data_IF_989335666285
#
_entry.id   IF_989335666285
#
_cell.length_a   1.000
_cell.length_b   1.000
_cell.length_c   1.000
_cell.angle_alpha   90.00
_cell.angle_beta   90.00
_cell.angle_gamma   90.00
#
_symmetry.space_group_name_H-M   'P 1'
#
loop_
_entity.id
_entity.type
_entity.pdbx_description
1 polymer ?
#
# COMPACT_ATOMS: atom_id res chain seq x y z
N UNK A 1 -9.15 11.81 0.57
CA UNK A 1 -9.27 10.58 -0.02
C UNK A 1 -8.08 9.32 0.73
N UNK A 2 -7.09 9.68 0.78
CA UNK A 2 -5.74 8.74 1.79
C UNK A 2 -6.52 8.28 2.90
N UNK A 3 -6.85 9.16 3.97
CA UNK A 3 -7.11 9.05 5.09
C UNK A 3 -8.77 8.39 4.92
N UNK A 4 -9.72 8.77 4.21
CA UNK A 4 -10.82 7.62 3.85
C UNK A 4 -10.84 6.64 4.11
N UNK A 5 -10.01 6.17 2.86
CA UNK A 5 -9.87 4.78 2.66
C UNK A 5 -9.26 3.76 3.50
N UNK A 6 -8.17 4.78 3.93
CA UNK A 6 -7.27 3.60 5.58
C UNK A 6 -8.74 3.17 6.64
N UNK A 7 -9.61 4.74 7.17
CA UNK A 7 -10.45 4.54 8.42
C UNK A 7 -11.82 3.37 7.68
N UNK A 8 -11.91 3.72 5.67
CA UNK A 8 -12.89 2.63 5.79
C UNK A 8 -12.57 1.35 5.79
N UNK A 9 -11.19 1.41 6.16
CA UNK A 9 -11.38 -0.26 6.15
C UNK A 9 -10.07 -0.91 7.85
N UNK A 10 -11.43 -0.13 8.59
CA UNK A 10 -10.90 -0.28 10.24
C UNK A 10 -9.35 -0.05 10.05
N UNK A 11 -8.40 0.82 9.95
CA UNK A 11 -7.35 1.49 9.70
C UNK A 11 -7.12 2.71 10.50
N UNK A 12 -6.28 2.89 11.34
CA UNK A 12 -5.81 4.21 11.71
C UNK A 12 -4.46 5.09 10.53
N UNK A 13 -4.51 6.24 10.34
CA UNK A 13 -3.38 7.02 9.91
C UNK A 13 -2.73 7.57 11.10
N UNK A 14 -1.48 6.67 11.55
CA UNK A 14 -0.19 6.98 12.60
C UNK A 14 0.34 8.17 12.19
N UNK A 15 0.78 8.43 11.16
CA UNK A 15 1.66 9.95 11.05
C UNK A 15 1.94 9.96 9.25
N UNK A 16 2.33 11.52 9.38
CA UNK A 16 2.80 12.16 8.37
C UNK A 16 4.14 12.28 7.95
N UNK A 17 4.82 11.71 6.70
CA UNK A 17 6.21 12.02 6.52
C UNK A 17 6.54 12.88 5.31
N UNK A 18 6.60 13.81 5.24
CA UNK A 18 6.04 15.10 4.43
C UNK A 18 4.77 15.13 3.89
N UNK A 19 4.83 14.32 2.58
CA UNK A 19 3.79 14.27 1.83
C UNK A 19 3.52 13.23 1.86
N UNK A 20 3.54 12.13 2.33
CA UNK A 20 3.44 10.85 2.21
C UNK A 20 2.92 10.55 3.72
N UNK A 21 1.54 9.63 4.13
CA UNK A 21 1.17 9.01 5.11
C UNK A 21 1.90 7.46 5.63
N UNK A 22 1.41 7.27 6.73
CA UNK A 22 1.37 5.90 6.89
C UNK A 22 0.09 5.45 7.71
N UNK A 23 -0.41 4.49 7.16
CA UNK A 23 -1.49 3.52 7.53
C UNK A 23 -1.45 2.71 8.73
N UNK A 24 -1.96 2.04 9.55
CA UNK A 24 -1.55 0.72 10.02
C UNK A 24 -2.93 0.15 10.49
N UNK A 25 -3.11 -1.03 9.78
CA UNK A 25 -4.31 -1.80 10.16
C UNK A 25 -4.31 -3.22 11.05
N UNK A 26 -5.56 -3.43 10.76
CA UNK A 26 -5.92 -4.65 11.28
C UNK A 26 -5.46 -5.85 11.39
N UNK A 27 -5.18 -6.12 10.12
CA UNK A 27 -4.67 -7.39 8.98
C UNK A 27 -3.96 -6.73 7.53
N UNK A 28 -3.93 -8.02 7.04
CA UNK A 28 -2.73 -7.72 5.49
C UNK A 28 -4.01 -7.14 4.37
N UNK A 29 -5.22 -7.81 4.51
CA UNK A 29 -6.48 -7.82 3.69
C UNK A 29 -7.23 -6.36 4.14
N UNK A 30 -6.85 -5.92 4.98
CA UNK A 30 -7.51 -4.65 4.87
C UNK A 30 -6.36 -3.49 4.69
N UNK A 31 -5.05 -3.25 4.76
CA UNK A 31 -4.08 -2.84 4.14
C UNK A 31 -4.56 -2.82 2.81
N UNK A 32 -4.42 -4.18 2.31
CA UNK A 32 -4.56 -4.11 0.73
C UNK A 32 -5.69 -3.26 -0.09
N UNK A 33 -6.83 -3.95 0.70
CA UNK A 33 -8.36 -3.18 0.16
C UNK A 33 -8.06 -1.46 0.24
N UNK A 34 -7.23 -1.12 1.33
CA UNK A 34 -7.28 0.52 1.74
C UNK A 34 -6.62 0.89 -0.02
N UNK A 35 -5.43 0.31 0.11
CA UNK A 35 -4.04 0.32 -0.40
C UNK A 35 -5.01 0.48 -2.42
N UNK A 36 -5.52 -0.77 -2.75
CA UNK A 36 -6.59 -0.71 -4.25
C UNK A 36 -7.43 0.69 -3.94
N UNK A 37 -8.47 0.81 -2.89
CA UNK A 37 -9.41 2.05 -2.82
C UNK A 37 -8.72 3.42 -3.61
N UNK A 38 -7.31 3.66 -2.77
CA UNK A 38 -6.59 4.73 -2.68
C UNK A 38 -6.43 4.63 -4.62
N UNK A 39 -5.75 3.49 -5.00
CA UNK A 39 -5.58 3.41 -6.67
C UNK A 39 -6.79 3.68 -7.19
N UNK A 40 -7.96 3.46 -7.39
CA UNK A 40 -9.25 3.49 -7.84
C UNK A 40 -9.26 5.17 -7.39
N UNK A 41 -9.54 5.91 -6.02
CA UNK A 41 -9.89 7.13 -6.36
C UNK A 41 -8.82 8.17 -7.32
N UNK A 42 -7.46 8.07 -6.96
CA UNK A 42 -6.68 8.61 -7.85
C UNK A 42 -6.70 8.18 -9.48
N UNK A 43 -6.91 7.11 -10.30
CA UNK A 43 -7.25 6.66 -11.46
C UNK A 43 -8.76 7.92 -11.68
N UNK A 44 -9.58 7.61 -10.69
CA UNK A 44 -10.97 8.72 -11.24
C UNK A 44 -10.08 10.01 -10.95
N UNK A 45 -9.67 10.68 -10.12
CA UNK A 45 -9.14 11.79 -9.74
C UNK A 45 -8.53 12.61 -11.37
N UNK A 46 -7.45 11.76 -11.61
CA UNK A 46 -6.59 11.66 -12.77
C UNK A 46 -7.91 11.35 -14.46
N UNK A 47 -8.63 10.97 -14.09
CA UNK A 47 -9.62 10.79 -14.85
C UNK A 47 -10.00 12.68 -15.35
N UNK A 48 -10.47 12.93 -14.10
CA UNK A 48 -11.00 14.50 -14.84
C UNK A 48 -9.93 15.49 -14.25
N UNK A 49 -8.34 15.39 -14.41
CA UNK A 49 -7.12 16.07 -14.34
C UNK A 49 -6.35 16.03 -15.16
N UNK A 50 -6.65 15.67 -16.26
CA UNK A 50 -5.82 15.19 -17.16
C UNK A 50 -4.15 15.84 -17.65
N UNK A 51 -4.71 17.27 -17.33
CA UNK A 51 -3.32 18.18 -17.44
C UNK A 51 -1.93 17.49 -16.42
N UNK A 52 -2.88 17.44 -15.56
CA UNK A 52 -1.62 17.45 -14.13
C UNK A 52 -2.46 15.93 -13.13
N UNK A 53 -1.68 14.86 -13.71
CA UNK A 53 -2.02 13.53 -13.49
C UNK A 53 -1.23 13.63 -11.44
N UNK A 54 -1.98 12.96 -10.56
CA UNK A 54 -1.26 12.75 -9.92
C UNK A 54 -0.65 11.22 -9.77
N UNK A 55 0.22 10.84 -9.19
CA UNK A 55 0.96 9.83 -8.83
C UNK A 55 1.36 9.38 -7.77
N UNK A 56 0.87 8.22 -7.06
CA UNK A 56 1.52 7.48 -5.95
C UNK A 56 2.08 6.34 -5.83
N UNK A 57 2.54 6.36 -4.66
CA UNK A 57 3.95 5.52 -4.45
C UNK A 57 3.31 4.37 -3.52
N UNK A 58 3.06 3.36 -3.41
CA UNK A 58 2.73 2.10 -2.51
C UNK A 58 3.18 1.43 -1.50
N UNK A 59 3.54 1.61 -0.39
CA UNK A 59 4.76 -0.05 0.23
C UNK A 59 3.64 -0.19 1.24
N UNK A 60 3.27 -1.56 0.97
CA UNK A 60 2.92 -2.58 2.11
C UNK A 60 3.33 -3.79 2.36
N UNK A 61 3.31 -3.89 4.18
CA UNK A 61 4.01 -4.76 4.73
C UNK A 61 3.57 -5.18 5.82
N UNK A 62 3.80 -6.24 6.42
CA UNK A 62 2.78 -7.02 7.40
C UNK A 62 3.83 -7.65 8.50
N UNK A 63 3.40 -7.63 9.77
CA UNK A 63 4.64 -8.22 10.54
C UNK A 63 4.56 -7.46 11.83
N UNK A 64 5.51 -7.81 13.09
CA UNK A 64 5.23 -7.33 14.46
C UNK A 64 5.76 -6.27 13.85
N UNK A 65 4.96 -5.68 15.02
CA UNK A 65 5.45 -4.00 15.29
C UNK A 65 5.50 -3.60 17.07
N UNK A 66 6.36 -2.85 17.47
CA UNK A 66 6.18 -2.12 18.89
C UNK A 66 5.29 -0.90 18.53
N UNK A 67 3.95 -0.95 19.56
CA UNK A 67 3.01 -0.24 19.42
C UNK A 67 3.23 1.15 20.73
N UNK A 68 3.48 2.15 20.57
CA UNK A 68 3.67 3.02 21.19
C UNK A 68 2.64 4.67 21.12
N UNK A 69 2.24 4.90 22.57
CA UNK A 69 1.69 6.49 22.53
C UNK A 69 2.20 7.42 22.54
N UNK A 70 2.46 8.73 21.99
CA UNK A 70 2.95 9.48 21.91
C UNK A 70 2.23 10.59 21.73
N UNK A 71 2.14 11.47 22.60
CA UNK A 71 1.16 12.95 22.66
C UNK A 71 -0.08 12.91 22.59
N UNK A 72 -0.08 11.33 23.14
CA UNK A 72 -2.17 11.05 22.81
C UNK A 72 -2.40 10.54 21.53
N UNK A 73 -1.45 9.80 20.32
CA UNK A 73 -1.32 9.17 19.36
C UNK A 73 -0.53 7.83 19.22
N UNK A 74 -1.79 6.58 18.66
CA UNK A 74 -0.52 5.41 18.29
C UNK A 74 0.52 5.74 17.69
N UNK A 75 1.90 5.32 18.00
CA UNK A 75 2.59 5.47 16.55
C UNK A 75 3.74 3.83 17.02
N UNK A 76 4.17 3.58 15.75
CA UNK A 76 4.72 2.41 15.58
C UNK A 76 6.11 2.18 15.02
N UNK A 77 6.51 1.62 15.70
CA UNK A 77 8.58 0.97 15.47
C UNK A 77 8.40 -0.15 15.26
N UNK A 78 10.02 -0.77 14.73
CA UNK A 78 10.19 -1.96 14.34
C UNK A 78 10.68 -1.63 12.73
N UNK A 79 11.68 -2.69 12.33
CA UNK A 79 11.91 -3.10 11.35
C UNK A 79 10.83 -3.30 10.25
N UNK A 80 9.87 -4.09 10.60
CA UNK A 80 8.33 -4.06 9.67
C UNK A 80 7.63 -2.85 9.34
N UNK A 81 7.89 -1.69 10.21
CA UNK A 81 7.46 -0.70 9.99
C UNK A 81 8.18 0.15 9.06
N UNK A 82 9.58 -0.31 9.13
CA UNK A 82 10.89 0.83 8.36
C UNK A 82 10.38 0.01 7.11
N UNK A 83 10.56 -0.97 7.02
CA UNK A 83 10.74 -1.66 5.44
C UNK A 83 9.43 -1.60 4.75
N UNK A 84 8.08 -1.10 5.57
CA UNK A 84 6.80 -0.72 4.89
C UNK A 84 6.97 0.69 4.05
N UNK A 85 7.66 1.85 4.84
CA UNK A 85 8.11 2.76 4.22
C UNK A 85 9.41 2.72 3.13
N UNK A 86 9.85 1.76 3.45
CA UNK A 86 11.36 1.82 2.02
C UNK A 86 10.35 1.01 0.89
N UNK A 87 9.72 0.03 1.14
CA UNK A 87 8.68 -0.55 -0.19
C UNK A 87 8.56 0.47 -1.46
N UNK A 88 7.67 1.62 -0.52
CA UNK A 88 6.80 2.58 -1.81
C UNK A 88 8.07 3.18 -2.67
N UNK A 89 9.63 3.36 -2.16
CA UNK A 89 10.45 3.67 -3.26
C UNK A 89 10.52 2.78 -4.48
N UNK A 90 10.05 1.65 -4.60
CA UNK A 90 10.88 0.56 -5.96
C UNK A 90 8.91 0.53 -6.42
N UNK A 91 8.21 1.64 -6.16
CA UNK A 91 7.17 1.70 -6.98
C UNK A 91 7.51 2.45 -8.22
N UNK A 92 6.86 2.60 -9.40
CA UNK A 92 6.85 3.27 -10.52
C UNK A 92 5.78 4.73 -10.93
N UNK A 93 4.58 4.00 -9.72
CA UNK A 93 3.86 5.23 -9.52
C UNK A 93 2.36 4.18 -9.70
N UNK A 94 1.36 4.49 -9.03
CA UNK A 94 0.46 4.05 -8.99
C UNK A 94 0.23 2.95 -9.17
N UNK A 95 1.33 1.77 -8.23
CA UNK A 95 1.77 0.58 -8.06
C UNK A 95 1.13 0.41 -6.18
N UNK A 96 1.10 -1.27 -5.79
CA UNK A 96 1.46 -1.34 -4.83
C UNK A 96 2.80 -2.44 -4.73
N UNK A 97 3.86 -1.77 -3.59
CA UNK A 97 4.76 -2.57 -3.70
C UNK A 97 5.01 -3.56 -2.31
N UNK A 98 4.66 -5.33 -2.36
CA UNK A 98 4.97 -5.82 -0.74
C UNK A 98 6.08 -7.05 -1.36
N UNK A 99 5.90 -7.34 -0.03
CA UNK A 99 7.09 -8.63 -0.05
C UNK A 99 6.57 -9.15 -0.85
N UNK A 100 7.12 -10.56 -1.69
CA UNK A 100 6.13 -11.74 -2.44
C UNK A 100 5.78 -12.99 -1.63
N UNK A 101 6.26 -12.89 -0.54
CA UNK A 101 5.72 -13.95 0.68
C UNK A 101 4.41 -13.54 1.04
N UNK A 102 4.37 -11.93 1.04
CA UNK A 102 2.74 -11.58 1.63
C UNK A 102 1.58 -11.50 0.13
N UNK A 103 2.30 -12.05 -1.03
CA UNK A 103 1.68 -11.46 -1.97
C UNK A 103 0.42 -13.06 -1.89
N UNK A 104 1.20 -14.02 -1.37
CA UNK A 104 1.06 -15.57 -1.00
C UNK A 104 -0.20 -15.37 -0.41
N UNK A 105 -0.31 -14.75 0.34
CA UNK A 105 -1.58 -14.86 1.43
C UNK A 105 -2.62 -13.70 1.52
N UNK A 106 -2.53 -13.26 0.09
CA UNK A 106 -3.66 -12.35 -0.41
C UNK A 106 -4.91 -13.25 -1.36
N UNK A 107 -5.74 -12.99 -1.37
CA UNK A 107 -6.64 -13.57 -2.59
C UNK A 107 -6.78 -12.47 -3.49
N UNK A 108 -5.76 -12.45 -4.59
CA UNK A 108 -5.75 -11.85 -5.67
C UNK A 108 -5.73 -12.92 -6.97
N UNK A 109 -6.87 -12.29 -7.64
CA UNK A 109 -7.20 -12.71 -9.17
C UNK A 109 -6.04 -12.35 -10.17
N UNK A 110 -5.22 -13.28 -10.67
CA UNK A 110 -4.47 -13.21 -11.75
C UNK A 110 -5.03 -12.01 -13.26
N UNK A 111 -6.58 -12.49 -13.22
CA UNK A 111 -6.99 -12.01 -14.37
C UNK A 111 -7.04 -10.14 -14.01
N UNK A 112 -6.80 -9.63 -12.90
CA UNK A 112 -7.39 -8.50 -12.69
C UNK A 112 -5.81 -7.88 -12.22
N UNK A 113 -5.04 -8.24 -11.73
CA UNK A 113 -3.71 -7.82 -11.55
C UNK A 113 -2.55 -7.87 -12.77
N UNK A 114 -1.69 -6.64 -12.80
CA UNK A 114 -0.56 -6.93 -13.58
C UNK A 114 0.60 -6.97 -12.43
N UNK A 115 1.46 -8.28 -12.55
CA UNK A 115 2.44 -8.34 -11.52
C UNK A 115 4.05 -8.16 -11.96
N UNK A 116 4.59 -7.85 -11.67
CA UNK A 116 6.63 -7.56 -11.72
C UNK A 116 6.92 -8.13 -10.10
N UNK A 117 7.62 -9.36 -10.75
CA UNK A 117 8.94 -9.60 -9.39
C UNK A 117 10.11 -9.24 -9.74
N UNK A 118 10.74 -8.61 -8.63
CA UNK A 118 12.09 -7.69 -8.13
C UNK A 118 12.55 -8.58 -6.78
N UNK A 119 13.96 -8.22 -7.10
CA UNK A 119 14.39 -8.65 -5.81
C UNK A 119 15.53 -7.27 -5.14
N UNK A 120 14.99 -6.51 -4.61
CA UNK A 120 15.47 -5.19 -3.94
C UNK A 120 16.28 -5.32 -2.61
N UNK A 121 17.56 -4.49 -2.48
CA UNK A 121 18.18 -4.51 -1.12
C UNK A 121 17.35 -3.60 -0.36
N UNK A 122 17.17 -3.39 0.56
CA UNK A 122 17.02 -2.63 1.65
C UNK A 122 17.78 -2.20 2.20
N UNK A 123 17.68 -0.59 2.00
CA UNK A 123 18.89 0.05 2.74
C UNK A 123 18.99 -0.09 4.33
N UNK A 124 20.42 -1.04 4.75
CA UNK A 124 20.57 -0.96 6.62
C UNK A 124 19.93 -2.70 6.73
N UNK A 125 19.40 -3.29 5.54
CA UNK A 125 19.28 -5.10 5.70
C UNK A 125 20.41 -4.95 4.80
N UNK A 126 21.13 -6.69 5.21
CA UNK A 126 22.30 -7.25 4.13
C UNK A 126 22.02 -7.97 3.65
N UNK A 127 20.24 -8.06 3.39
CA UNK A 127 19.84 -9.07 2.69
C UNK A 127 19.05 -8.73 1.54
N UNK A 128 18.38 -9.60 0.81
CA UNK A 128 18.01 -9.13 -0.56
C UNK A 128 16.55 -9.73 -0.59
N UNK A 129 15.73 -8.73 -0.27
CA UNK A 129 14.15 -9.08 -0.21
C UNK A 129 13.71 -8.90 -1.83
N UNK A 130 12.85 -10.20 -2.22
CA UNK A 130 12.02 -10.96 -2.79
C UNK A 130 10.80 -9.53 -2.62
N UNK A 131 10.67 -8.62 -3.66
CA UNK A 131 9.00 -8.05 -3.60
C UNK A 131 7.83 -8.33 -4.72
N UNK A 132 7.10 -7.78 -4.89
CA UNK A 132 6.31 -7.89 -6.38
C UNK A 132 5.59 -6.11 -6.31
N UNK A 133 5.42 -5.76 -7.58
CA UNK A 133 5.07 -4.47 -7.72
C UNK A 133 3.35 -5.24 -8.72
N UNK A 134 2.76 -4.63 -7.84
CA UNK A 134 1.47 -4.98 -8.42
C UNK A 134 0.58 -3.52 -8.82
N UNK A 135 -0.33 -4.05 -10.28
CA UNK A 135 -0.81 -2.83 -10.94
C UNK A 135 -2.41 -3.53 -11.01
N UNK A 136 -3.68 -2.89 -11.13
CA UNK A 136 -4.81 -3.23 -11.72
C UNK A 136 -4.71 -3.23 -13.03
N UNK A 137 -5.06 -4.15 -13.98
CA UNK A 137 -4.71 -4.54 -15.46
C UNK A 137 -6.05 -3.36 -16.08
N UNK A 138 -7.39 -3.12 -15.45
CA UNK A 138 -8.38 -2.31 -15.62
C UNK A 138 -9.06 -1.41 -14.92
N UNK A 139 -8.64 0.21 -15.51
CA UNK A 139 -9.41 1.17 -15.38
C UNK A 139 -11.23 1.07 -14.60
N UNK A 140 -12.20 0.14 -15.20
CA UNK A 140 -13.03 -0.57 -15.06
C UNK A 140 -13.52 -1.87 -14.21
N UNK A 141 -12.83 -2.63 -14.04
CA UNK A 141 -12.86 -4.40 -13.43
C UNK A 141 -12.58 -4.43 -11.80
N UNK A 142 -12.63 -2.89 -11.11
CA UNK A 142 -11.95 -2.84 -9.89
C UNK A 142 -13.24 -2.30 -8.94
N UNK A 143 -14.74 -2.06 -9.48
CA UNK A 143 -16.10 -1.70 -9.23
C UNK A 143 -16.88 -3.03 -8.65
N UNK A 144 -16.43 -3.58 -9.51
CA UNK A 144 -17.27 -5.26 -9.27
C UNK A 144 -17.31 -6.26 -8.12
N UNK A 145 -16.34 -5.30 -7.25
CA UNK A 145 -16.11 -6.47 -5.74
C UNK A 145 -16.68 -5.68 -4.64
N UNK A 146 -18.03 -5.42 -4.77
CA UNK A 146 -18.63 -4.22 -3.61
C UNK A 146 -19.81 -4.95 -3.42
N UNK A 147 -20.22 -6.30 -3.82
CA UNK A 147 -21.63 -7.07 -4.21
C UNK A 147 -20.90 -8.62 -3.54
N UNK A 148 -21.08 -8.83 -2.25
CA UNK A 148 -21.33 -10.08 -1.94
C UNK A 148 -21.41 -9.73 -0.38
#
# INVERSE_FOLDING_TARGET
>A
MLRRNVESQGGAVVKTIGDAIMGAFPSLEAGFQAALGILQDIDAYNAEHTGWPLHLRLGLNSGPALVVTLNGQLDYFGSMVNLAAKLERYSRGNEIVLPQALLAMLNVPDEVWETEQLTVSITGEDELLPVVRMRPKCRGGLLAQREE
#
